data_IF_472822066846
#
_entry.id   IF_472822066846
#
_cell.length_a   1.000
_cell.length_b   1.000
_cell.length_c   1.000
_cell.angle_alpha   90.00
_cell.angle_beta   90.00
_cell.angle_gamma   90.00
#
_symmetry.space_group_name_H-M   'P 1'
#
loop_
_entity.id
_entity.type
_entity.pdbx_description
1 polymer ?
#
# COMPACT_ATOMS: atom_id res chain seq x y z
N UNK A 1 2.66 -19.00 4.61
CA UNK A 1 3.67 -20.30 3.47
C UNK A 1 2.82 -20.28 1.94
N UNK A 2 2.38 -18.72 1.59
CA UNK A 2 1.64 -18.48 0.52
C UNK A 2 0.47 -17.64 1.02
N UNK A 3 -0.22 -17.35 -0.03
CA UNK A 3 -1.69 -16.63 0.06
C UNK A 3 -2.82 -17.39 0.22
N UNK A 4 -4.08 -17.27 0.65
CA UNK A 4 -5.19 -17.05 0.06
C UNK A 4 -5.67 -16.77 -0.77
N UNK A 5 -6.44 -17.28 -1.74
CA UNK A 5 -7.62 -16.71 -2.71
C UNK A 5 -8.38 -16.07 -2.40
N UNK A 6 -9.01 -14.40 -2.74
CA UNK A 6 -10.41 -14.06 -2.82
C UNK A 6 -10.62 -13.26 -3.88
N UNK A 7 -11.83 -13.07 -4.45
CA UNK A 7 -12.26 -12.63 -4.94
C UNK A 7 -13.24 -11.13 -4.95
N UNK A 8 -13.44 -10.73 -5.91
CA UNK A 8 -14.02 -8.89 -5.42
C UNK A 8 -13.95 -8.51 -6.24
N UNK A 9 -14.76 -6.94 -6.38
CA UNK A 9 -14.37 -5.71 -7.64
C UNK A 9 -14.66 -4.62 -7.14
N UNK A 10 -13.47 -3.69 -7.49
CA UNK A 10 -14.21 -2.19 -6.87
C UNK A 10 -13.59 -1.64 -8.09
N UNK A 11 -14.96 0.07 -8.29
CA UNK A 11 -14.83 0.76 -9.22
C UNK A 11 -14.83 2.04 -9.00
N UNK A 12 -13.98 3.13 -9.49
CA UNK A 12 -13.82 4.28 -9.25
C UNK A 12 -13.87 5.37 -10.06
N UNK A 13 -14.81 6.32 -9.50
CA UNK A 13 -15.11 7.64 -10.84
C UNK A 13 -14.34 8.56 -10.20
N UNK A 14 -12.86 8.95 -11.02
CA UNK A 14 -12.15 9.88 -10.78
C UNK A 14 -12.41 11.18 -11.28
N UNK A 15 -12.76 12.06 -11.11
CA UNK A 15 -12.74 13.61 -11.33
C UNK A 15 -12.00 14.74 -11.09
N UNK A 16 -11.83 15.58 -11.82
CA UNK A 16 -11.25 16.61 -11.52
C UNK A 16 -11.35 17.26 -10.14
N UNK A 17 -10.68 18.17 -9.26
CA UNK A 17 -11.07 18.42 -8.03
C UNK A 17 -11.56 19.65 -7.53
N UNK A 18 -11.73 20.71 -8.56
CA UNK A 18 -12.22 21.73 -8.18
C UNK A 18 -13.55 21.66 -9.13
N UNK A 19 -13.62 20.43 -10.20
CA UNK A 19 -15.15 20.09 -10.76
C UNK A 19 -16.32 19.47 -9.57
N UNK A 20 -15.30 18.35 -8.53
CA UNK A 20 -16.25 17.53 -7.86
C UNK A 20 -16.61 18.86 -6.83
N UNK A 21 -15.96 19.50 -6.57
CA UNK A 21 -15.93 20.33 -5.17
C UNK A 21 -17.39 21.53 -5.56
N UNK A 22 -17.14 22.28 -6.88
CA UNK A 22 -17.99 22.78 -7.44
C UNK A 22 -19.68 22.17 -7.65
N UNK A 23 -19.70 21.37 -7.79
CA UNK A 23 -20.47 20.57 -8.26
C UNK A 23 -21.33 19.65 -6.55
N UNK A 24 -20.46 19.95 -5.26
CA UNK A 24 -20.94 18.86 -3.87
C UNK A 24 -20.87 17.81 -4.02
N UNK A 25 -20.04 16.99 -4.72
CA UNK A 25 -19.47 15.80 -4.94
C UNK A 25 -19.01 15.08 -3.38
N UNK A 26 -19.50 14.22 -3.27
CA UNK A 26 -18.70 13.29 -2.14
C UNK A 26 -17.56 12.48 -2.24
N UNK A 27 -16.54 13.16 -2.14
CA UNK A 27 -14.85 12.68 -2.46
C UNK A 27 -14.32 11.89 -0.83
N UNK A 28 -14.15 10.57 -1.59
CA UNK A 28 -13.73 10.02 -0.51
C UNK A 28 -11.89 9.96 -0.39
N UNK A 29 -11.18 10.58 -1.41
CA UNK A 29 -9.77 10.59 -1.38
C UNK A 29 -9.41 11.64 -2.72
N UNK A 30 -8.27 12.11 -2.64
CA UNK A 30 -7.56 12.68 -3.28
C UNK A 30 -6.19 11.66 -4.09
N UNK A 31 -5.86 11.39 -5.06
CA UNK A 31 -4.87 10.86 -5.51
C UNK A 31 -3.50 11.88 -6.16
N UNK A 32 -2.95 11.88 -4.64
CA UNK A 32 -1.95 13.14 -4.63
C UNK A 32 -0.71 12.76 -5.89
N UNK A 33 -0.59 11.25 -5.94
CA UNK A 33 0.72 11.03 -6.60
C UNK A 33 0.91 9.42 -7.03
N UNK A 34 1.38 8.91 -7.99
CA UNK A 34 1.29 7.76 -8.41
C UNK A 34 2.96 7.52 -9.07
N UNK A 35 3.39 6.18 -8.83
CA UNK A 35 4.67 5.51 -9.78
C UNK A 35 4.50 4.02 -9.82
N UNK A 36 5.28 4.03 -11.18
CA UNK A 36 5.21 2.62 -11.62
C UNK A 36 6.93 2.33 -11.38
N UNK A 37 6.84 1.16 -11.34
CA UNK A 37 8.66 0.27 -11.86
C UNK A 37 8.63 -0.82 -11.74
N UNK A 38 9.66 -1.23 -12.67
CA UNK A 38 9.80 -3.02 -12.95
C UNK A 38 10.82 -3.43 -12.44
N UNK A 39 11.59 -4.29 -12.38
CA UNK A 39 12.41 -4.54 -11.13
C UNK A 39 13.66 -4.94 -12.41
N UNK A 40 12.99 -5.35 -13.14
CA UNK A 40 13.97 -6.41 -14.42
C UNK A 40 14.73 -7.23 -13.84
N UNK A 41 14.52 -8.29 -12.96
CA UNK A 41 14.95 -9.14 -12.05
C UNK A 41 14.72 -10.51 -12.48
N UNK A 42 13.72 -10.76 -12.35
CA UNK A 42 13.40 -12.03 -12.59
C UNK A 42 12.12 -12.16 -13.18
N UNK A 43 11.27 -12.54 -13.89
CA UNK A 43 9.83 -12.52 -14.45
C UNK A 43 8.70 -12.88 -13.27
N UNK A 44 9.31 -13.65 -12.27
CA UNK A 44 7.99 -13.64 -10.85
C UNK A 44 9.31 -13.25 -9.77
N UNK A 45 10.22 -13.46 -9.59
CA UNK A 45 11.41 -13.42 -8.48
C UNK A 45 11.59 -11.51 -8.13
N UNK A 46 11.85 -11.70 -6.48
CA UNK A 46 12.29 -10.40 -5.90
C UNK A 46 13.23 -10.30 -5.86
N UNK A 47 13.91 -9.28 -5.91
CA UNK A 47 15.56 -8.63 -5.26
C UNK A 47 14.90 -8.55 -3.46
N UNK A 48 15.96 -9.29 -3.01
CA UNK A 48 15.70 -9.01 -1.60
C UNK A 48 16.27 -7.33 -1.14
N UNK A 49 16.00 -6.51 -1.62
CA UNK A 49 16.51 -5.24 -1.11
C UNK A 49 15.62 -4.17 -1.60
N UNK A 50 14.90 -4.33 -2.35
CA UNK A 50 13.41 -3.57 -2.30
C UNK A 50 13.51 -2.39 -2.91
N UNK A 51 14.60 -2.43 -3.84
CA UNK A 51 15.06 -0.74 -4.29
C UNK A 51 14.22 -0.24 -5.36
N UNK A 52 13.78 -0.91 -6.33
CA UNK A 52 12.74 -0.34 -7.04
C UNK A 52 11.43 0.14 -6.45
N UNK A 53 11.01 -1.04 -5.35
CA UNK A 53 9.59 -0.06 -4.53
C UNK A 53 10.10 0.99 -4.02
N UNK A 54 11.25 1.22 -3.59
CA UNK A 54 12.04 2.30 -2.86
C UNK A 54 11.11 3.58 -3.49
N UNK A 55 11.90 3.11 -4.84
CA UNK A 55 12.59 4.33 -6.14
C UNK A 55 11.08 4.82 -6.24
N UNK A 56 9.78 3.62 -6.88
CA UNK A 56 8.51 4.01 -7.00
C UNK A 56 7.83 4.83 -5.56
N UNK A 57 7.71 4.32 -4.53
CA UNK A 57 7.40 5.15 -3.23
C UNK A 57 7.85 6.90 -3.15
N UNK A 58 9.24 6.73 -3.43
CA UNK A 58 10.39 8.39 -3.29
C UNK A 58 9.26 9.16 -4.38
N UNK A 59 9.08 8.48 -5.13
CA UNK A 59 8.37 9.39 -6.35
C UNK A 59 7.09 9.42 -6.46
N UNK A 60 6.34 8.74 -5.91
CA UNK A 60 5.13 8.69 -5.49
C UNK A 60 4.54 10.29 -4.60
N UNK A 61 5.76 10.12 -3.41
CA UNK A 61 5.89 10.87 -2.58
C UNK A 61 6.14 12.41 -3.25
N UNK A 62 7.51 12.41 -4.33
CA UNK A 62 7.87 13.84 -4.57
C UNK A 62 6.20 14.25 -5.25
N UNK A 63 6.21 13.50 -6.84
CA UNK A 63 5.03 14.06 -6.78
C UNK A 63 3.78 14.63 -6.17
N UNK A 64 3.50 14.26 -5.12
CA UNK A 64 2.42 14.35 -3.97
C UNK A 64 3.16 15.31 -3.33
N UNK A 65 3.82 15.89 -3.57
CA UNK A 65 5.18 16.75 -2.97
C UNK A 65 4.83 16.46 -1.20
N UNK A 66 5.23 15.71 -0.74
CA UNK A 66 5.09 14.92 0.67
C UNK A 66 6.73 14.37 1.22
N UNK A 67 7.01 14.89 2.24
CA UNK A 67 7.94 14.04 2.96
C UNK A 67 7.56 13.13 3.60
N UNK A 68 8.33 11.51 4.24
CA UNK A 68 8.01 10.56 4.94
C UNK A 68 7.13 10.11 5.93
N UNK A 69 7.61 11.91 6.94
CA UNK A 69 6.99 11.47 8.17
C UNK A 69 5.22 12.72 7.93
N UNK A 70 4.81 12.71 6.85
CA UNK A 70 3.60 13.19 6.74
C UNK A 70 2.91 11.87 6.04
N UNK A 71 3.66 10.52 6.15
CA UNK A 71 2.70 9.48 5.55
C UNK A 71 2.63 8.78 7.39
N UNK A 72 0.82 8.87 7.23
CA UNK A 72 0.33 8.31 9.04
C UNK A 72 0.12 7.14 8.52
N UNK A 73 -0.37 6.35 7.08
CA UNK A 73 -0.83 5.10 7.35
C UNK A 73 0.54 4.06 5.77
N UNK A 74 -0.07 3.20 5.69
CA UNK A 74 0.49 2.06 4.54
C UNK A 74 -0.21 1.33 4.80
N UNK A 75 -1.25 0.74 3.50
CA UNK A 75 -1.79 -0.19 2.98
C UNK A 75 -0.75 -1.09 2.09
N UNK A 76 -0.04 -2.29 2.87
CA UNK A 76 0.82 -3.09 2.35
C UNK A 76 0.36 -4.24 1.49
N UNK A 77 0.72 -4.18 0.19
CA UNK A 77 0.90 -5.88 -0.70
C UNK A 77 0.56 -7.01 0.24
N UNK A 78 1.54 -7.07 1.32
CA UNK A 78 1.54 -7.38 2.27
C UNK A 78 0.55 -9.46 2.06
N UNK A 79 1.29 -10.01 1.12
CA UNK A 79 0.96 -11.31 0.66
C UNK A 79 1.42 -12.14 1.30
N UNK A 80 2.16 -12.22 2.69
CA UNK A 80 2.21 -13.28 3.36
C UNK A 80 3.08 -14.55 2.98
N UNK A 81 3.97 -13.69 1.84
CA UNK A 81 5.15 -15.03 1.62
C UNK A 81 6.15 -14.09 1.78
N UNK A 82 7.30 -14.76 2.30
CA UNK A 82 8.25 -14.36 2.94
C UNK A 82 9.24 -13.37 1.82
N UNK A 83 9.31 -13.51 0.91
CA UNK A 83 9.84 -13.18 0.07
C UNK A 83 9.43 -11.73 -0.32
N UNK A 84 7.93 -11.61 -0.57
CA UNK A 84 7.52 -10.08 -0.78
C UNK A 84 7.28 -9.28 0.40
N UNK A 85 7.22 -9.86 1.95
CA UNK A 85 6.75 -9.09 3.01
C UNK A 85 8.18 -8.42 3.40
N UNK A 86 9.41 -9.15 3.39
CA UNK A 86 10.61 -8.78 3.55
C UNK A 86 11.27 -7.42 2.35
N UNK A 87 10.90 -7.98 1.10
CA UNK A 87 11.04 -7.03 0.00
C UNK A 87 10.21 -5.70 0.15
N UNK A 88 9.01 -5.70 0.67
CA UNK A 88 7.85 -4.69 1.16
C UNK A 88 8.90 -3.83 2.53
N UNK A 89 9.08 -4.35 3.73
CA UNK A 89 9.82 -4.04 4.57
C UNK A 89 11.00 -3.30 4.50
N UNK A 90 11.84 -3.74 3.11
CA UNK A 90 13.27 -3.01 2.68
C UNK A 90 13.08 -2.08 2.24
N UNK A 91 11.52 -2.02 1.17
CA UNK A 91 11.38 -0.62 0.59
C UNK A 91 10.92 0.59 1.32
N UNK A 92 9.97 0.14 2.42
CA UNK A 92 9.72 1.04 3.35
C UNK A 92 10.64 1.70 4.15
N UNK A 93 11.28 0.67 4.42
CA UNK A 93 12.65 1.30 5.42
C UNK A 93 13.81 2.17 4.64
N UNK A 94 13.94 1.68 3.36
CA UNK A 94 14.68 2.53 2.09
C UNK A 94 14.24 3.82 1.94
N UNK A 95 12.71 4.27 1.90
CA UNK A 95 12.14 4.92 0.89
C UNK A 95 11.84 5.75 2.37
N UNK A 96 11.17 5.75 3.21
CA UNK A 96 10.88 6.33 4.59
C UNK A 96 12.02 6.58 5.60
N UNK A 97 12.97 6.34 5.57
CA UNK A 97 14.26 6.15 6.64
C UNK A 97 13.25 5.84 8.37
N UNK A 98 13.66 6.59 8.69
CA UNK A 98 13.34 6.41 10.66
C UNK A 98 11.74 6.89 10.16
N UNK A 99 11.35 7.25 9.77
CA UNK A 99 9.73 7.53 10.11
C UNK A 99 8.58 5.81 9.59
N UNK A 100 9.73 5.31 8.84
CA UNK A 100 9.02 3.76 8.19
C UNK A 100 8.79 3.09 10.23
N UNK A 101 9.40 3.27 11.17
CA UNK A 101 9.41 2.73 12.14
C UNK A 101 7.91 2.81 13.18
N UNK A 102 7.59 4.26 12.71
CA UNK A 102 6.35 5.06 13.60
C UNK A 102 5.72 4.86 12.52
N UNK A 103 5.51 4.72 11.22
CA UNK A 103 4.06 4.67 10.34
C UNK A 103 3.41 2.89 10.49
N UNK A 104 2.30 3.42 10.90
CA UNK A 104 1.70 1.61 10.79
C UNK A 104 1.20 1.53 9.89
N UNK A 105 1.93 -0.26 9.44
CA UNK A 105 1.45 -0.84 8.49
C UNK A 105 0.00 -2.03 8.33
N UNK A 106 -0.42 -2.18 7.74
CA UNK A 106 -1.97 -3.29 7.36
C UNK A 106 -1.48 -3.77 6.00
N UNK A 107 -2.17 -4.64 5.96
CA UNK A 107 -2.76 -5.38 4.92
C UNK A 107 -3.70 -6.13 5.12
N UNK A 108 -5.01 -5.93 4.14
CA UNK A 108 -6.69 -6.43 4.23
C UNK A 108 -6.52 -7.64 3.65
N UNK A 109 -5.90 -8.20 3.00
CA UNK A 109 -5.68 -9.98 2.12
C UNK A 109 -5.69 -10.73 3.34
N UNK A 110 -5.69 -10.75 4.56
CA UNK A 110 -5.62 -11.14 5.97
C UNK A 110 -6.69 -11.56 6.04
N UNK A 111 -7.64 -10.62 5.54
CA UNK A 111 -9.35 -10.75 5.81
C UNK A 111 -9.94 -11.29 4.54
N UNK A 112 -9.47 -10.67 3.41
CA UNK A 112 -10.38 -10.79 2.20
C UNK A 112 -9.62 -11.63 1.36
N UNK A 113 -8.67 -12.37 1.66
CA UNK A 113 -7.42 -13.19 0.52
C UNK A 113 -7.31 -12.23 -0.42
N UNK A 114 -6.38 -13.04 -1.32
CA UNK A 114 -5.46 -12.21 -2.45
C UNK A 114 -6.75 -12.18 -3.95
N UNK A 115 -7.19 -11.13 -4.24
CA UNK A 115 -8.13 -11.26 -5.31
C UNK A 115 -7.39 -11.06 -7.07
N UNK A 116 -6.30 -10.91 -6.59
CA UNK A 116 -4.87 -11.23 -7.91
C UNK A 116 -5.59 -9.71 -9.09
N UNK A 117 -5.63 -9.52 -9.90
CA UNK A 117 -6.32 -8.70 -11.10
C UNK A 117 -6.75 -7.36 -10.16
N UNK A 118 -7.94 -8.10 -9.01
CA UNK A 118 -8.77 -6.62 -7.90
C UNK A 118 -7.95 -6.41 -7.04
N UNK A 119 -6.93 -6.72 -6.58
CA UNK A 119 -5.92 -6.18 -5.59
C UNK A 119 -6.03 -4.57 -5.54
N UNK A 120 -5.36 -4.91 -6.08
CA UNK A 120 -5.19 -2.66 -6.49
C UNK A 120 -6.23 -1.72 -6.29
N UNK A 121 -7.42 -2.27 -6.63
CA UNK A 121 -8.35 -1.56 -6.23
C UNK A 121 -9.01 -1.67 -4.80
N UNK A 122 -9.43 -3.38 -4.48
CA UNK A 122 -10.04 -3.32 -3.37
C UNK A 122 -9.15 -2.70 -2.38
N UNK A 123 -7.56 -3.31 -2.69
CA UNK A 123 -6.41 -2.19 -1.72
C UNK A 123 -7.10 -0.31 -1.36
N UNK A 124 -7.30 -0.03 -2.75
CA UNK A 124 -7.48 1.52 -2.82
C UNK A 124 -8.71 1.70 -2.03
N UNK A 125 -9.90 0.75 -2.06
CA UNK A 125 -11.37 1.08 -1.50
C UNK A 125 -10.78 0.81 -0.49
N UNK A 126 -10.16 -0.18 0.43
CA UNK A 126 -10.21 0.43 1.94
C UNK A 126 -9.44 1.19 2.11
N UNK A 127 -8.11 1.76 1.60
CA UNK A 127 -7.81 2.36 2.04
C UNK A 127 -8.99 4.06 2.21
N UNK A 128 -9.40 4.26 1.26
CA UNK A 128 -10.32 5.41 1.21
C UNK A 128 -11.33 5.21 1.93
N UNK A 129 -11.60 4.64 2.45
CA UNK A 129 -12.85 3.93 3.35
C UNK A 129 -11.88 4.50 5.10
N UNK A 130 -11.02 3.53 5.55
CA UNK A 130 -10.00 3.92 6.70
C UNK A 130 -9.92 5.50 6.96
N UNK A 131 -9.55 6.30 5.42
CA UNK A 131 -9.59 7.51 6.07
C UNK A 131 -10.68 8.48 6.03
N UNK A 132 -11.89 8.35 5.12
CA UNK A 132 -13.37 8.36 5.73
C UNK A 132 -13.51 8.06 7.00
N UNK A 133 -13.36 6.83 7.89
CA UNK A 133 -13.91 6.87 8.99
C UNK A 133 -12.65 6.25 10.01
N UNK A 134 -11.40 7.21 9.73
CA UNK A 134 -10.31 7.63 10.55
C UNK A 134 -10.01 6.79 11.43
N UNK A 135 -9.83 5.25 10.44
CA UNK A 135 -9.23 3.85 11.33
C UNK A 135 -8.31 3.30 10.55
N UNK A 136 -7.48 2.34 11.69
CA UNK A 136 -6.31 1.94 10.92
C UNK A 136 -6.94 0.37 10.66
N UNK A 137 -7.38 -0.23 9.84
CA UNK A 137 -7.69 -1.69 9.75
C UNK A 137 -6.75 -2.56 10.35
N UNK A 138 -7.44 -3.60 10.69
CA UNK A 138 -5.92 -4.60 11.89
C UNK A 138 -5.76 -5.54 10.55
N UNK A 139 -4.80 -6.16 10.97
CA UNK A 139 -4.45 -7.57 9.91
C UNK A 139 -4.63 -8.58 10.73
N UNK A 140 -5.05 -9.28 10.65
CA UNK A 140 -5.89 -10.48 11.05
C UNK A 140 -4.74 -11.86 10.83
N UNK A 141 -4.91 -12.47 11.49
CA UNK A 141 -3.76 -13.63 11.73
C UNK A 141 -2.53 -13.19 12.32
N UNK A 142 -2.42 -11.75 12.17
CA UNK A 142 -1.02 -11.94 12.72
C UNK A 142 -1.07 -11.69 14.14
N UNK A 143 -0.26 -13.33 15.34
CA UNK A 143 -0.12 -12.79 16.57
C UNK A 143 1.72 -13.15 16.90
N UNK A 144 2.54 -13.53 15.84
CA UNK A 144 3.68 -13.46 16.05
C UNK A 144 4.04 -12.68 15.19
N UNK A 145 4.93 -11.36 15.24
CA UNK A 145 5.77 -10.94 14.00
C UNK A 145 6.81 -11.85 13.61
N UNK A 146 7.30 -11.62 12.06
CA UNK A 146 8.15 -12.15 11.75
C UNK A 146 9.48 -11.25 11.67
N UNK A 147 10.53 -11.60 12.74
CA UNK A 147 11.69 -11.11 12.76
C UNK A 147 12.38 -10.52 11.94
N UNK A 148 12.67 -10.41 10.41
CA UNK A 148 12.67 -10.04 9.29
C UNK A 148 11.93 -8.73 8.96
N UNK A 149 10.48 -8.54 9.31
CA UNK A 149 9.69 -7.57 9.29
C UNK A 149 9.11 -6.87 10.68
N UNK A 150 10.13 -6.20 10.50
CA UNK A 150 10.06 -5.28 12.23
C UNK A 150 9.42 -3.54 12.30
N UNK A 151 8.63 -3.58 11.03
CA UNK A 151 7.45 -2.46 11.46
C UNK A 151 6.43 -2.68 11.59
#
# INVERSE_FOLDING_TARGET
NGFVLGEGAAVFVLEDGESARRRGAHVYAEVAGYATRSNAFHMTGLRPDGKEMAEAIRIAMAEARVNPEDIDYINAHGSGTKQNDRHETAAFKLSLGEAAYRTPVSSIKSMVGHSLGAVGSIELAASALAMEHHVIPPTANLHTPDPECDL
#
